data_IF_452456773736
#
_entry.id   IF_452456773736
#
_cell.length_a   1.000
_cell.length_b   1.000
_cell.length_c   1.000
_cell.angle_alpha   90.00
_cell.angle_beta   90.00
_cell.angle_gamma   90.00
#
_symmetry.space_group_name_H-M   'P 1'
#
loop_
_entity.id
_entity.type
_entity.pdbx_description
1 polymer ?
#
# COMPACT_ATOMS: atom_id res chain seq x y z
N UNK A 1 18.66 -9.48 -9.67
CA UNK A 1 17.39 -10.19 -10.00
C UNK A 1 16.89 -11.62 -10.41
N UNK A 2 16.01 -12.33 -10.05
CA UNK A 2 16.61 -13.41 -10.66
C UNK A 2 14.95 -14.14 -10.92
N UNK A 3 14.58 -14.70 -12.08
CA UNK A 3 13.01 -14.52 -12.89
C UNK A 3 12.69 -16.48 -12.02
N UNK A 4 11.87 -16.20 -11.06
CA UNK A 4 11.13 -17.95 -10.42
C UNK A 4 10.08 -18.06 -10.73
N UNK A 5 9.36 -17.51 -11.75
CA UNK A 5 7.93 -18.33 -12.34
C UNK A 5 7.57 -16.64 -13.18
N UNK A 6 6.44 -17.17 -14.28
CA UNK A 6 5.89 -16.28 -15.32
C UNK A 6 4.61 -17.11 -15.20
N UNK A 7 3.69 -16.24 -15.58
CA UNK A 7 2.02 -16.79 -15.42
C UNK A 7 1.24 -15.53 -16.30
N UNK A 8 0.53 -16.28 -16.75
CA UNK A 8 -1.14 -15.01 -17.13
C UNK A 8 -2.13 -14.69 -16.32
N UNK A 9 -2.98 -13.88 -16.51
CA UNK A 9 -3.87 -13.47 -15.42
C UNK A 9 -5.29 -12.83 -16.81
N UNK A 10 -5.90 -13.75 -16.32
CA UNK A 10 -7.07 -13.77 -17.33
C UNK A 10 -7.88 -12.20 -16.68
N UNK A 11 -7.91 -12.02 -18.83
CA UNK A 11 -8.31 -10.88 -18.66
C UNK A 11 -7.24 -9.67 -18.78
N UNK A 12 -6.06 -9.81 -18.27
CA UNK A 12 -5.01 -9.12 -18.20
C UNK A 12 -3.96 -9.31 -19.73
N UNK A 13 -3.56 -8.28 -20.65
CA UNK A 13 -2.65 -8.72 -21.75
C UNK A 13 -0.93 -8.40 -21.06
N UNK A 14 -0.12 -9.16 -21.43
CA UNK A 14 1.10 -9.76 -20.83
C UNK A 14 1.11 -10.72 -19.69
N UNK A 15 2.03 -11.13 -19.44
CA UNK A 15 2.66 -11.87 -18.68
C UNK A 15 3.01 -11.11 -16.82
N UNK A 16 2.68 -11.57 -16.43
CA UNK A 16 3.24 -11.36 -14.46
C UNK A 16 4.33 -12.01 -14.47
N UNK A 17 5.63 -11.50 -14.07
CA UNK A 17 6.75 -12.35 -13.41
C UNK A 17 7.05 -11.91 -12.16
N UNK A 18 7.46 -13.32 -11.79
CA UNK A 18 8.33 -13.49 -10.13
C UNK A 18 8.96 -13.63 -9.69
N UNK A 19 9.63 -12.83 -9.40
CA UNK A 19 11.40 -12.33 -9.03
C UNK A 19 12.05 -12.56 -7.81
N UNK A 20 12.86 -12.96 -7.73
CA UNK A 20 13.65 -12.45 -6.14
C UNK A 20 15.01 -11.68 -6.00
N UNK A 21 14.46 -10.31 -5.14
CA UNK A 21 15.36 -9.46 -5.21
C UNK A 21 16.15 -9.88 -3.66
N UNK A 22 17.10 -10.53 -3.28
CA UNK A 22 18.28 -10.87 -2.17
C UNK A 22 17.06 -12.00 -2.00
N UNK A 23 16.71 -12.28 -0.58
CA UNK A 23 15.64 -12.67 0.33
C UNK A 23 13.92 -12.58 -0.13
N UNK A 24 13.70 -11.27 -0.50
CA UNK A 24 12.62 -10.59 -0.85
C UNK A 24 11.72 -10.83 -2.61
N UNK A 25 10.68 -11.51 -2.89
CA UNK A 25 9.93 -12.11 -3.53
C UNK A 25 9.59 -10.98 -4.18
N UNK A 26 9.08 -10.60 -5.45
CA UNK A 26 8.58 -9.36 -6.48
C UNK A 26 7.97 -10.04 -7.38
N UNK A 27 6.30 -9.91 -6.88
CA UNK A 27 5.31 -10.02 -8.82
C UNK A 27 5.07 -8.38 -9.32
N UNK A 28 5.72 -8.66 -10.11
CA UNK A 28 5.66 -7.78 -11.73
C UNK A 28 4.81 -7.45 -12.44
N UNK A 29 3.76 -6.60 -12.99
CA UNK A 29 2.83 -6.76 -14.27
C UNK A 29 3.57 -5.18 -15.04
N UNK A 30 4.42 -5.53 -16.60
CA UNK A 30 4.50 -4.03 -17.26
C UNK A 30 3.69 -4.70 -18.62
N UNK A 31 2.91 -3.08 -18.85
CA UNK A 31 1.59 -3.34 -19.76
C UNK A 31 2.32 -3.27 -21.63
N UNK A 32 1.48 -3.48 -22.62
CA UNK A 32 2.50 -3.74 -23.58
C UNK A 32 2.92 -2.58 -24.12
N UNK A 33 1.95 -0.89 -23.99
CA UNK A 33 2.65 -0.23 -23.92
C UNK A 33 3.58 0.70 -23.09
N UNK A 34 4.27 1.62 -23.50
CA UNK A 34 5.11 1.81 -22.31
C UNK A 34 4.27 2.88 -21.19
N UNK A 35 4.45 2.22 -19.89
CA UNK A 35 4.11 2.74 -18.89
C UNK A 35 4.42 4.26 -18.93
N UNK A 36 3.69 4.95 -18.09
CA UNK A 36 3.85 6.49 -17.85
C UNK A 36 4.02 6.50 -16.53
N UNK A 37 2.90 5.49 -15.50
CA UNK A 37 2.71 5.49 -14.33
C UNK A 37 3.01 4.27 -13.83
N UNK A 38 3.74 4.41 -12.42
CA UNK A 38 4.20 3.26 -11.59
C UNK A 38 3.17 2.83 -10.36
N UNK A 39 2.16 1.93 -10.14
CA UNK A 39 1.70 1.50 -8.71
C UNK A 39 2.99 0.26 -8.07
N UNK A 40 2.86 0.84 -6.55
CA UNK A 40 4.03 -0.27 -6.02
C UNK A 40 3.17 -0.35 -4.63
N UNK A 41 2.80 -2.01 -4.60
CA UNK A 41 2.17 -2.30 -3.79
C UNK A 41 1.98 -3.34 -2.64
N UNK A 42 2.23 -3.39 -1.40
CA UNK A 42 2.24 -3.87 -0.65
C UNK A 42 1.30 -5.67 -0.75
N UNK A 43 2.00 -6.40 0.30
CA UNK A 43 1.31 -7.25 0.27
C UNK A 43 1.34 -8.38 -1.24
N UNK A 44 2.30 -8.21 -1.75
CA UNK A 44 2.50 -8.53 -3.32
C UNK A 44 1.97 -9.77 -3.59
N UNK A 45 2.15 -10.71 -2.82
CA UNK A 45 1.59 -12.14 -2.84
C UNK A 45 -0.06 -12.04 -2.90
N UNK A 46 -0.80 -10.94 -2.28
CA UNK A 46 -2.12 -10.76 -2.57
C UNK A 46 -2.68 -9.95 -3.70
N UNK A 47 -1.69 -9.67 -4.82
CA UNK A 47 -1.71 -8.31 -5.96
C UNK A 47 -2.38 -9.40 -7.11
N UNK A 48 -1.83 -10.93 -7.96
CA UNK A 48 -1.88 -11.02 -8.71
C UNK A 48 -2.72 -12.72 -8.96
N UNK A 49 -1.52 -13.36 -8.59
CA UNK A 49 -1.88 -14.54 -7.91
C UNK A 49 -2.60 -15.39 -7.16
N UNK A 50 -3.53 -15.90 -7.21
CA UNK A 50 -4.82 -16.18 -6.08
C UNK A 50 -4.06 -17.46 -5.20
N UNK A 51 -3.38 -18.53 -6.00
CA UNK A 51 -2.44 -19.38 -5.14
C UNK A 51 -1.70 -19.24 -4.21
N UNK A 52 -1.02 -17.83 -4.13
CA UNK A 52 -0.47 -17.46 -3.27
C UNK A 52 -1.00 -16.37 -2.13
N UNK A 53 -2.43 -15.86 -2.58
CA UNK A 53 -2.62 -14.99 -1.93
C UNK A 53 -3.22 -15.92 -0.06
N UNK A 54 -3.34 -14.57 0.92
CA UNK A 54 -3.39 -15.57 2.25
C UNK A 54 -4.66 -15.54 3.09
N UNK A 55 -5.69 -15.00 1.41
CA UNK A 55 -6.98 -14.97 1.97
C UNK A 55 -7.61 -15.77 0.79
N UNK A 56 -8.22 -16.74 1.22
CA UNK A 56 -8.73 -17.59 0.44
C UNK A 56 -9.18 -17.61 -1.50
N UNK A 57 -7.90 -17.51 -1.34
CA UNK A 57 -7.72 -17.39 -3.52
C UNK A 57 -7.79 -16.08 -3.93
N UNK A 58 -8.08 -15.03 -3.07
CA UNK A 58 -8.65 -13.76 -3.27
C UNK A 58 -7.37 -12.73 -3.38
N UNK A 59 -7.68 -12.31 -4.65
CA UNK A 59 -6.75 -11.21 -4.93
C UNK A 59 -7.67 -9.72 -5.09
N UNK A 60 -6.65 -8.64 -4.83
CA UNK A 60 -6.64 -7.40 -5.47
C UNK A 60 -7.53 -6.92 -6.49
N UNK A 61 -7.29 -7.57 -7.58
CA UNK A 61 -7.33 -7.12 -9.30
C UNK A 61 -7.11 -5.59 -9.25
N UNK A 62 -5.68 -6.18 -8.83
CA UNK A 62 -5.36 -4.27 -9.28
C UNK A 62 -4.96 -4.05 -10.98
N UNK A 63 -4.34 -5.05 -11.71
CA UNK A 63 -4.39 -4.99 -13.06
C UNK A 63 -5.32 -4.95 -13.78
N UNK A 64 -6.45 -5.67 -13.73
CA UNK A 64 -8.01 -5.42 -13.84
C UNK A 64 -8.28 -4.00 -13.60
N UNK A 65 -8.17 -3.53 -12.53
CA UNK A 65 -8.92 -2.23 -12.15
C UNK A 65 -7.62 -1.14 -12.95
N UNK A 66 -6.46 -1.10 -13.02
CA UNK A 66 -5.99 -0.95 -13.80
C UNK A 66 -6.09 -0.53 -15.01
N UNK A 67 -6.08 -1.22 -16.22
CA UNK A 67 -7.05 -1.79 -17.37
C UNK A 67 -7.85 -0.59 -17.58
N UNK A 68 -9.17 -1.08 -16.97
CA UNK A 68 -10.79 -0.39 -16.72
C UNK A 68 -10.63 1.33 -16.18
N UNK A 69 -9.82 1.67 -15.72
CA UNK A 69 -9.50 2.89 -15.19
C UNK A 69 -9.00 3.92 -16.41
N UNK A 70 -7.65 3.02 -16.75
CA UNK A 70 -6.77 3.81 -18.07
C UNK A 70 -7.28 4.26 -19.25
N UNK A 71 -8.54 2.57 -19.89
CA UNK A 71 -9.01 2.69 -21.10
C UNK A 71 -10.12 4.51 -20.74
N UNK A 72 -10.78 4.46 -19.17
CA UNK A 72 -12.05 5.18 -19.03
C UNK A 72 -11.42 6.76 -19.32
N UNK A 73 -10.07 6.73 -18.52
CA UNK A 73 -9.12 8.01 -19.58
C UNK A 73 -8.65 8.42 -20.47
N UNK A 74 -8.35 7.50 -20.64
CA UNK A 74 -7.99 7.49 -21.98
C UNK A 74 -6.53 7.51 -22.01
N UNK A 75 -5.77 6.96 -21.58
CA UNK A 75 -4.15 6.89 -20.48
C UNK A 75 -3.54 5.33 -21.13
N UNK A 76 -2.56 5.34 -21.06
CA UNK A 76 -1.90 3.55 -21.43
C UNK A 76 -1.83 3.34 -19.41
N UNK A 77 -1.99 1.97 -19.32
CA UNK A 77 -2.27 1.47 -18.23
C UNK A 77 -0.59 1.95 -17.44
N UNK A 78 -0.34 1.72 -16.36
CA UNK A 78 0.35 1.51 -15.05
C UNK A 78 1.31 0.44 -15.16
N UNK A 79 2.34 0.29 -14.88
CA UNK A 79 3.14 -0.69 -14.62
C UNK A 79 3.00 -0.86 -12.75
N UNK A 80 2.47 -2.24 -12.71
CA UNK A 80 2.34 -2.72 -11.12
C UNK A 80 3.41 -3.23 -10.97
N UNK A 81 4.10 -2.90 -9.38
CA UNK A 81 4.87 -3.69 -8.53
C UNK A 81 4.53 -3.92 -7.06
N UNK A 82 4.52 -5.77 -7.25
CA UNK A 82 3.72 -6.14 -5.54
C UNK A 82 4.81 -6.87 -4.93
N UNK A 83 4.90 -6.06 -3.94
CA UNK A 83 6.60 -6.33 -3.06
C UNK A 83 5.69 -7.42 -2.03
N UNK A 84 6.43 -8.64 -1.49
CA UNK A 84 5.72 -10.05 -0.57
C UNK A 84 6.80 -9.20 0.55
N UNK A 85 5.70 -9.48 1.19
CA UNK A 85 6.00 -9.74 2.56
C UNK A 85 7.12 -10.83 3.37
N UNK A 86 8.00 -10.93 4.31
CA UNK A 86 8.56 -11.63 4.89
C UNK A 86 8.77 -12.84 5.51
N UNK A 87 7.04 -12.74 5.99
CA UNK A 87 6.02 -13.91 6.69
C UNK A 87 6.12 -15.38 6.34
N UNK A 88 6.54 -15.82 6.71
CA UNK A 88 6.91 -17.36 6.20
C UNK A 88 6.72 -18.22 7.64
N UNK A 89 6.53 -19.69 7.63
CA UNK A 89 6.69 -20.05 8.52
C UNK A 89 7.99 -20.15 9.61
N UNK A 90 9.00 -19.86 9.51
CA UNK A 90 10.47 -19.74 10.31
C UNK A 90 10.19 -18.11 10.39
N UNK A 91 9.46 -17.30 9.84
CA UNK A 91 9.23 -15.87 10.43
C UNK A 91 7.65 -15.50 10.52
N UNK A 92 6.95 -15.68 11.51
CA UNK A 92 5.82 -16.03 11.62
C UNK A 92 5.30 -14.08 12.03
N UNK A 93 6.27 -13.19 12.40
CA UNK A 93 5.65 -12.06 12.29
C UNK A 93 5.88 -10.94 11.30
N UNK A 94 6.69 -11.79 10.06
CA UNK A 94 7.56 -10.89 9.17
C UNK A 94 6.69 -9.89 8.69
N UNK A 95 5.63 -10.11 8.40
CA UNK A 95 4.72 -9.28 7.76
C UNK A 95 4.77 -7.94 8.67
N UNK A 96 4.54 -8.21 10.03
CA UNK A 96 4.55 -6.89 11.31
C UNK A 96 5.36 -6.40 10.83
N UNK A 97 6.45 -7.31 11.11
CA UNK A 97 8.37 -6.71 10.88
C UNK A 97 8.48 -5.83 9.51
N UNK A 98 7.81 -5.89 8.37
CA UNK A 98 8.30 -5.63 7.21
C UNK A 98 7.14 -4.25 7.01
N UNK A 99 5.93 -3.90 7.67
CA UNK A 99 5.15 -2.98 7.44
C UNK A 99 4.86 -2.21 8.76
N UNK A 100 5.18 -2.70 9.96
CA UNK A 100 4.63 -1.63 11.13
C UNK A 100 5.75 -0.47 11.10
N UNK A 101 5.80 0.88 11.23
CA UNK A 101 6.39 1.75 11.62
C UNK A 101 7.79 1.41 12.57
N UNK A 102 8.44 1.46 11.78
CA UNK A 102 9.92 1.57 12.46
C UNK A 102 10.22 2.27 13.89
N UNK A 103 10.54 3.91 13.14
CA UNK A 103 10.92 4.84 13.15
C UNK A 103 9.83 5.56 15.00
N UNK A 104 8.96 4.70 14.67
CA UNK A 104 7.73 5.52 15.74
C UNK A 104 8.04 4.60 16.79
N UNK A 105 7.95 3.85 16.73
CA UNK A 105 8.06 3.01 17.75
C UNK A 105 8.94 2.51 18.68
N UNK A 106 10.17 3.08 17.72
CA UNK A 106 11.69 2.95 18.40
C UNK A 106 12.23 4.52 19.07
N UNK A 107 11.20 5.86 18.64
CA UNK A 107 11.40 6.92 19.32
C UNK A 107 10.64 6.97 20.56
N UNK A 108 9.84 5.76 21.04
CA UNK A 108 9.08 5.51 22.04
C UNK A 108 7.41 6.07 22.04
N UNK A 109 6.58 4.95 20.87
CA UNK A 109 5.44 5.13 20.73
C UNK A 109 5.04 3.92 21.42
N UNK A 110 4.38 3.97 22.28
CA UNK A 110 3.59 2.91 23.04
C UNK A 110 3.12 2.22 22.77
N UNK A 111 3.37 0.63 22.45
CA UNK A 111 2.32 -0.25 21.71
C UNK A 111 1.29 -0.93 22.91
N UNK A 112 -0.02 -0.34 21.80
CA UNK A 112 -1.33 -1.18 22.75
C UNK A 112 -0.95 -2.45 23.28
N UNK A 113 -1.82 -2.98 24.23
CA UNK A 113 -0.96 -3.77 25.48
C UNK A 113 -1.49 -5.27 25.10
N UNK A 114 -2.43 -5.16 23.47
CA UNK A 114 -3.41 -6.26 22.91
C UNK A 114 -1.83 -6.85 21.88
N UNK A 115 -1.32 -5.78 21.75
CA UNK A 115 -0.02 -6.19 20.53
C UNK A 115 1.36 -6.51 21.26
N UNK A 116 1.58 -5.85 22.58
CA UNK A 116 2.91 -6.35 23.22
C UNK A 116 3.97 -7.14 23.21
N UNK A 117 3.04 -8.23 22.80
CA UNK A 117 4.22 -10.18 23.08
C UNK A 117 4.48 -9.87 21.78
N UNK A 118 3.93 -9.16 20.66
CA UNK A 118 4.30 -9.59 19.31
C UNK A 118 4.77 -8.13 18.55
N UNK A 119 4.42 -7.42 18.67
CA UNK A 119 5.48 -5.62 18.14
C UNK A 119 6.56 -5.26 19.16
N UNK A 120 8.04 -5.96 18.27
CA UNK A 120 9.15 -5.51 19.46
C UNK A 120 9.29 -4.95 18.22
N UNK A 121 9.95 -3.25 18.79
CA UNK A 121 10.15 -2.39 18.40
C UNK A 121 11.70 -2.43 17.45
N UNK A 122 12.62 -2.52 18.34
CA UNK A 122 13.91 -3.48 17.60
C UNK A 122 13.79 -3.99 16.75
N UNK A 123 12.96 -5.12 16.24
CA UNK A 123 12.85 -6.16 15.44
C UNK A 123 12.03 -5.53 14.17
N UNK A 124 11.64 -4.45 14.34
CA UNK A 124 10.84 -4.18 13.05
C UNK A 124 11.57 -3.58 12.28
N UNK A 125 11.64 -3.95 10.72
CA UNK A 125 12.59 -3.53 9.51
C UNK A 125 11.61 -2.99 8.33
N UNK A 126 10.69 -2.06 8.64
CA UNK A 126 10.03 -1.41 7.79
C UNK A 126 10.75 -0.04 6.90
N UNK A 127 12.03 0.09 7.15
CA UNK A 127 13.01 1.06 6.85
C UNK A 127 13.60 0.53 5.55
N UNK A 128 14.28 -0.67 5.99
CA UNK A 128 14.70 -1.70 5.10
C UNK A 128 14.30 -2.53 4.46
N UNK A 129 12.96 -2.57 4.14
CA UNK A 129 12.33 -3.14 3.71
C UNK A 129 11.38 -1.99 2.36
N UNK A 130 11.38 -0.33 3.09
CA UNK A 130 11.28 0.54 1.82
C UNK A 130 12.48 0.78 1.44
N UNK A 131 13.97 1.09 1.89
CA UNK A 131 14.94 1.12 1.10
C UNK A 131 15.53 0.23 0.02
N UNK A 132 15.21 -1.15 0.34
CA UNK A 132 15.16 -2.28 -0.88
C UNK A 132 13.68 -1.73 -1.66
N UNK A 133 12.99 -1.60 -1.75
CA UNK A 133 12.01 -1.01 -2.82
C UNK A 133 12.54 0.06 -3.96
N UNK A 134 13.20 1.18 -3.05
CA UNK A 134 13.15 2.22 -3.90
C UNK A 134 14.51 2.73 -4.24
N UNK A 135 15.43 1.62 -3.59
CA UNK A 135 17.07 1.76 -4.33
C UNK A 135 17.37 0.19 -4.98
N UNK A 136 16.52 -0.68 -5.12
CA UNK A 136 16.74 -1.71 -5.50
C UNK A 136 15.11 -1.84 -6.87
N UNK A 137 14.45 -2.40 -6.20
CA UNK A 137 13.27 -2.82 -6.72
C UNK A 137 12.85 -2.19 -7.73
N UNK A 138 12.62 -0.65 -7.54
CA UNK A 138 11.88 0.23 -8.54
C UNK A 138 13.19 0.35 -9.61
N UNK A 139 14.14 0.79 -9.42
CA UNK A 139 15.38 1.03 -10.30
C UNK A 139 15.43 -0.10 -10.97
N UNK A 140 15.20 -1.15 -10.45
CA UNK A 140 15.36 -2.59 -11.69
C UNK A 140 14.26 -2.83 -12.56
N UNK A 141 13.40 -2.50 -12.36
CA UNK A 141 11.41 -2.88 -13.02
C UNK A 141 11.27 -1.86 -13.50
N UNK A 142 11.07 -0.47 -13.27
CA UNK A 142 10.60 0.47 -13.93
C UNK A 142 11.64 2.08 -13.53
N UNK A 143 12.79 2.11 -13.83
CA UNK A 143 13.75 2.99 -13.80
C UNK A 143 13.06 4.14 -14.60
N UNK A 144 12.48 4.79 -15.32
CA UNK A 144 12.16 5.32 -16.26
C UNK A 144 10.39 6.00 -15.88
N UNK A 145 10.03 5.79 -14.69
CA UNK A 145 9.00 6.30 -14.26
C UNK A 145 9.17 7.22 -13.27
N UNK A 146 8.75 8.44 -13.28
CA UNK A 146 9.00 9.63 -12.59
C UNK A 146 8.52 9.53 -11.07
N UNK A 147 8.62 9.98 -10.03
CA UNK A 147 8.06 10.17 -8.65
C UNK A 147 6.80 10.11 -8.72
N UNK A 148 6.73 11.91 -9.44
CA UNK A 148 5.59 12.13 -9.46
C UNK A 148 3.96 11.89 -10.10
N UNK A 149 4.96 10.51 -10.91
CA UNK A 149 3.83 9.77 -11.61
C UNK A 149 3.96 7.94 -10.80
N UNK A 150 4.15 8.11 -9.53
CA UNK A 150 4.33 6.98 -8.72
C UNK A 150 3.52 6.94 -7.39
N UNK A 151 2.77 6.14 -7.84
CA UNK A 151 1.50 5.81 -6.01
C UNK A 151 2.10 4.65 -5.48
N UNK A 152 1.71 4.82 -4.23
CA UNK A 152 1.84 3.17 -3.38
C UNK A 152 0.49 3.11 -2.91
N UNK A 153 0.09 1.68 -2.75
CA UNK A 153 -0.81 1.35 -2.35
C UNK A 153 -0.44 0.06 -0.82
N UNK A 154 -1.94 0.18 -0.52
CA UNK A 154 -1.63 -0.77 0.91
C UNK A 154 -2.57 -1.27 1.56
N UNK A 155 -3.41 -2.10 2.47
CA UNK A 155 -4.13 -2.42 2.97
C UNK A 155 -3.93 -2.69 4.63
N UNK A 156 -4.64 -2.54 5.22
CA UNK A 156 -4.53 -2.97 6.76
C UNK A 156 -3.39 -2.60 7.22
N UNK A 157 -2.18 -3.10 7.85
CA UNK A 157 -0.88 -2.94 8.04
C UNK A 157 -0.24 -2.11 6.90
N UNK A 158 -0.51 -2.59 5.30
CA UNK A 158 0.22 -2.00 4.28
C UNK A 158 -0.83 -1.08 3.66
N UNK A 159 -1.66 -0.46 4.28
CA UNK A 159 -2.12 0.67 4.84
C UNK A 159 -1.44 2.28 4.91
N UNK A 160 -1.09 1.47 6.83
CA UNK A 160 -0.20 1.52 7.47
C UNK A 160 1.07 2.25 6.85
N UNK A 161 1.31 1.02 6.71
CA UNK A 161 2.96 1.42 5.55
C UNK A 161 2.75 2.47 4.54
N UNK A 162 2.01 2.40 3.58
CA UNK A 162 1.44 3.00 2.64
C UNK A 162 2.24 4.71 2.99
N UNK A 163 1.18 5.43 4.00
CA UNK A 163 1.03 6.34 4.73
C UNK A 163 2.62 6.99 5.32
N UNK A 164 3.52 5.76 6.20
CA UNK A 164 4.90 5.80 6.52
C UNK A 164 5.86 6.19 5.70
N UNK A 165 5.74 5.24 4.50
CA UNK A 165 6.88 5.18 3.44
C UNK A 165 6.40 6.86 2.24
N UNK A 166 5.19 7.57 3.05
CA UNK A 166 5.33 9.01 2.05
C UNK A 166 5.79 9.98 3.59
N UNK A 167 5.51 9.72 4.88
CA UNK A 167 6.17 10.83 5.62
C UNK A 167 7.92 10.23 5.65
N UNK A 168 8.19 9.20 5.33
CA UNK A 168 9.41 8.94 5.56
C UNK A 168 10.60 9.35 3.73
N UNK A 169 9.39 9.18 3.25
CA UNK A 169 10.24 9.27 1.49
C UNK A 169 9.85 9.76 0.18
N UNK A 170 9.30 11.41 1.01
CA UNK A 170 7.91 11.75 0.34
C UNK A 170 8.82 12.11 -1.50
N UNK A 171 9.77 11.92 -1.54
CA UNK A 171 10.52 12.22 -2.79
C UNK A 171 10.68 10.90 -3.92
N UNK A 172 9.94 10.10 -3.10
CA UNK A 172 10.15 8.63 -3.72
C UNK A 172 8.67 8.19 -4.67
N UNK A 173 7.87 9.02 -4.10
CA UNK A 173 6.79 8.65 -4.52
C UNK A 173 5.34 9.78 -4.20
N UNK A 174 4.36 10.22 -5.25
CA UNK A 174 3.49 11.14 -5.25
C UNK A 174 2.44 10.92 -4.29
N UNK A 175 1.38 9.97 -4.43
CA UNK A 175 0.09 9.05 -3.91
C UNK A 175 0.23 8.34 -3.04
N UNK A 176 -0.19 8.23 -2.42
CA UNK A 176 -0.50 7.01 -1.29
C UNK A 176 -2.03 6.85 -0.73
N UNK A 177 -2.19 5.39 -1.20
CA UNK A 177 -3.22 4.81 -1.65
C UNK A 177 -3.73 3.80 0.06
N UNK A 178 -4.05 4.73 0.66
CA UNK A 178 -4.06 3.77 2.29
C UNK A 178 -5.72 2.93 2.42
N UNK A 179 -5.31 1.91 2.28
CA UNK A 179 -6.75 1.07 3.01
C UNK A 179 -6.95 0.57 3.78
N UNK A 180 -8.30 1.23 4.58
CA UNK A 180 -8.44 0.13 6.00
C UNK A 180 -6.86 0.55 6.77
N UNK A 181 -6.25 1.82 6.92
CA UNK A 181 -4.67 1.42 7.87
C UNK A 181 -5.00 0.55 9.00
N UNK A 182 -4.15 0.50 9.54
CA UNK A 182 -4.31 -0.52 11.11
C UNK A 182 -3.77 -0.11 12.29
N UNK A 183 -4.66 1.28 12.13
CA UNK A 183 -4.25 2.13 13.62
C UNK A 183 -4.54 1.71 14.92
N UNK A 184 -5.02 0.37 15.23
CA UNK A 184 -5.17 -0.30 16.83
C UNK A 184 -3.41 -0.59 17.39
N UNK A 185 -2.30 -0.53 16.62
CA UNK A 185 -1.51 -0.76 17.28
C UNK A 185 -0.55 0.10 17.95
N UNK A 186 -1.33 1.68 18.43
CA UNK A 186 -0.59 2.58 19.22
C UNK A 186 -2.35 3.42 18.77
N UNK A 187 -3.16 3.23 18.40
CA UNK A 187 -4.64 4.22 18.45
C UNK A 187 -4.41 4.95 17.97
N UNK A 188 -4.62 6.23 18.81
CA UNK A 188 -5.06 7.78 18.30
C UNK A 188 -3.57 8.37 18.07
N UNK A 189 -2.36 8.11 19.22
CA UNK A 189 -1.24 8.50 19.03
C UNK A 189 -0.35 7.88 18.07
N UNK A 190 -0.57 7.00 17.16
CA UNK A 190 -0.12 6.66 15.96
C UNK A 190 -0.83 7.34 14.78
N UNK A 191 -1.66 7.63 15.03
CA UNK A 191 -2.44 8.40 14.17
C UNK A 191 -2.03 9.73 13.94
N UNK A 192 -1.89 10.15 15.44
CA UNK A 192 -0.94 12.13 15.48
C UNK A 192 0.49 12.13 14.80
N UNK A 193 1.14 10.63 15.30
CA UNK A 193 2.45 10.84 14.70
C UNK A 193 2.36 10.29 13.22
N UNK A 194 1.73 9.32 12.54
CA UNK A 194 1.12 9.33 11.56
C UNK A 194 1.07 10.49 10.58
N UNK A 195 0.15 11.28 11.11
CA UNK A 195 -0.53 12.38 10.46
C UNK A 195 0.77 13.87 10.15
N UNK A 196 1.45 14.00 11.52
CA UNK A 196 2.47 15.01 11.57
C UNK A 196 3.81 14.99 10.81
N UNK A 197 4.24 13.47 10.73
CA UNK A 197 4.97 12.95 9.31
C UNK A 197 4.73 13.63 8.18
N UNK A 198 3.74 13.49 7.72
CA UNK A 198 3.17 13.78 6.36
C UNK A 198 3.72 14.88 5.74
N UNK A 199 4.09 14.82 4.30
CA UNK A 199 4.48 16.02 3.69
C UNK A 199 3.56 17.34 3.49
N UNK A 200 3.86 18.34 3.49
CA UNK A 200 3.13 19.72 3.32
C UNK A 200 1.56 19.80 2.84
N UNK A 201 0.48 19.84 2.42
CA UNK A 201 -0.84 19.95 1.66
C UNK A 201 -0.27 20.61 0.72
N UNK A 202 -0.70 19.66 -0.64
CA UNK A 202 -0.42 20.27 -1.97
C UNK A 202 0.29 19.82 -2.65
N UNK A 203 1.63 19.36 -1.56
CA UNK A 203 2.86 18.55 -2.39
C UNK A 203 2.44 17.13 -3.05
N UNK A 204 1.49 16.98 -2.29
CA UNK A 204 1.59 15.04 -2.74
C UNK A 204 -0.33 14.65 -2.50
N UNK A 205 -0.77 13.82 -3.01
CA UNK A 205 -1.83 13.52 -2.86
C UNK A 205 -2.15 11.93 -1.71
N UNK A 206 -3.45 11.75 -1.02
CA UNK A 206 -3.58 10.79 -0.14
C UNK A 206 -5.24 10.49 -0.12
N UNK A 207 -5.12 9.15 -0.86
CA UNK A 207 -6.03 8.59 -0.06
C UNK A 207 -6.34 7.84 1.01
N UNK A 208 -7.42 7.90 1.71
CA UNK A 208 -7.77 6.68 2.82
C UNK A 208 -8.77 6.70 2.66
N UNK A 209 -9.38 4.85 3.33
CA UNK A 209 -10.73 4.18 3.06
C UNK A 209 -10.87 3.17 3.99
N UNK A 210 -12.06 3.22 4.42
CA UNK A 210 -12.40 1.85 5.26
C UNK A 210 -13.76 1.55 5.23
N UNK A 211 -13.93 0.11 5.69
CA UNK A 211 -15.47 -0.32 5.49
C UNK A 211 -16.27 -0.30 7.18
N UNK A 212 -17.10 -0.79 6.93
CA UNK A 212 -18.15 -1.29 8.31
C UNK A 212 -18.37 -2.28 8.81
N UNK A 213 -17.79 -3.20 8.36
CA UNK A 213 -18.10 -4.50 9.00
C UNK A 213 -16.29 -5.41 9.07
N UNK A 214 -16.51 -6.35 9.93
CA UNK A 214 -15.58 -7.23 10.78
C UNK A 214 -14.97 -5.85 11.12
N UNK A 215 -13.36 -6.56 11.15
CA UNK A 215 -12.24 -5.67 11.58
C UNK A 215 -12.54 -4.36 11.39
N UNK A 216 -12.96 -3.71 10.12
CA UNK A 216 -12.88 -2.52 9.69
C UNK A 216 -14.39 -1.89 10.96
N UNK A 217 -14.96 -2.19 11.39
CA UNK A 217 -16.23 -1.89 12.30
C UNK A 217 -15.41 -0.83 13.64
N UNK A 218 -14.25 -1.22 13.90
CA UNK A 218 -13.73 -0.24 14.80
C UNK A 218 -12.87 0.72 14.58
N UNK A 219 -12.66 0.59 12.58
CA UNK A 219 -10.94 1.63 12.47
C UNK A 219 -12.05 3.22 12.05
N UNK A 220 -13.93 3.01 12.68
CA UNK A 220 -14.55 4.28 12.35
C UNK A 220 -13.36 5.53 13.43
N UNK A 221 -13.56 5.75 14.38
CA UNK A 221 -12.83 6.47 15.42
C UNK A 221 -11.57 7.24 15.03
N UNK A 222 -10.51 6.45 14.60
CA UNK A 222 -9.38 6.69 14.30
C UNK A 222 -9.24 7.36 13.09
N UNK A 223 -9.94 6.69 11.90
CA UNK A 223 -10.31 7.55 10.45
C UNK A 223 -10.98 9.08 10.95
N UNK A 224 -12.02 8.85 11.69
CA UNK A 224 -12.44 10.58 11.89
C UNK A 224 -11.57 11.44 12.78
N UNK A 225 -10.74 10.97 12.92
CA UNK A 225 -9.07 11.32 13.94
C UNK A 225 -8.29 12.21 13.12
N UNK A 226 -7.96 10.78 12.12
CA UNK A 226 -7.00 11.16 10.98
C UNK A 226 -7.48 12.30 10.36
N UNK A 227 -8.95 12.06 9.29
CA UNK A 227 -9.44 12.81 8.78
C UNK A 227 -9.48 14.39 8.99
N UNK A 228 -10.13 14.79 10.56
CA UNK A 228 -9.57 15.77 11.38
C UNK A 228 -8.36 16.55 11.08
N UNK A 229 -7.38 15.69 11.43
CA UNK A 229 -5.87 16.29 11.94
C UNK A 229 -5.61 16.48 10.20
N UNK A 230 -5.93 16.07 9.30
CA UNK A 230 -5.20 16.06 7.89
C UNK A 230 -6.04 17.84 7.67
N UNK A 231 -7.34 17.20 7.42
CA UNK A 231 -8.03 19.15 7.49
C UNK A 231 -7.71 20.17 8.18
N UNK A 232 -7.36 19.92 9.11
CA UNK A 232 -6.62 21.07 10.27
C UNK A 232 -5.39 21.74 9.51
N UNK A 233 -4.62 20.51 9.09
CA UNK A 233 -3.19 20.90 8.14
C UNK A 233 -3.54 21.68 7.26
N UNK A 234 -4.38 21.93 6.50
CA UNK A 234 -5.17 22.32 5.26
C UNK A 234 -5.39 21.62 3.89
N UNK A 235 -5.10 19.87 4.15
CA UNK A 235 -5.53 18.98 2.82
C UNK A 235 -6.82 19.23 2.49
N UNK A 236 -7.52 19.43 1.23
CA UNK A 236 -8.34 19.77 0.61
C UNK A 236 -8.83 18.10 -0.60
N UNK A 237 -9.90 18.42 -1.49
CA UNK A 237 -10.46 17.23 -1.49
C UNK A 237 -9.68 16.98 -3.04
N UNK A 238 -8.82 18.11 -3.66
CA UNK A 238 -7.41 17.78 -4.71
C UNK A 238 -6.54 16.80 -4.38
N UNK A 239 -5.89 16.96 -3.14
CA UNK A 239 -4.95 15.88 -2.65
C UNK A 239 -5.50 15.47 -1.19
N UNK A 240 -6.50 15.06 -0.69
CA UNK A 240 -6.90 14.27 0.09
C UNK A 240 -8.70 13.88 0.24
N UNK A 241 -8.62 13.10 0.07
CA UNK A 241 -10.18 11.73 -0.19
C UNK A 241 -10.02 10.48 1.12
N UNK A 242 -11.01 11.07 1.64
CA UNK A 242 -10.98 9.75 2.82
C UNK A 242 -12.55 9.00 2.89
N UNK A 243 -12.95 8.11 2.38
CA UNK A 243 -14.18 7.56 2.11
C UNK A 243 -14.32 6.83 2.86
N UNK A 244 -15.67 6.09 3.23
CA UNK A 244 -16.03 5.32 4.42
C UNK A 244 -16.89 4.33 3.12
N UNK A 245 -17.31 2.51 3.46
CA UNK A 245 -17.75 1.78 2.40
C UNK A 245 -18.18 0.87 3.38
N UNK A 246 -20.01 1.29 2.88
CA UNK A 246 -20.82 0.37 3.93
C UNK A 246 -21.00 -0.60 3.93
N UNK A 247 -21.04 -1.75 4.41
CA UNK A 247 -21.06 -2.87 4.11
C UNK A 247 -19.94 -3.64 3.85
N UNK A 248 -18.77 -3.16 3.79
CA UNK A 248 -17.40 -3.65 3.26
C UNK A 248 -16.70 -3.93 4.24
N UNK A 249 -16.06 -5.11 4.30
CA UNK A 249 -15.13 -5.70 5.04
C UNK A 249 -13.49 -5.99 4.87
N UNK A 250 -12.53 -6.15 5.48
CA UNK A 250 -11.39 -6.32 6.02
C UNK A 250 -10.84 -7.71 5.31
N UNK A 251 -10.70 -6.97 4.40
CA UNK A 251 -10.48 -7.97 2.80
C UNK A 251 -10.51 -7.72 1.48
N UNK A 252 -9.22 -8.75 0.97
CA UNK A 252 -9.32 -8.33 -0.70
C UNK A 252 -10.46 -8.06 -1.07
N UNK A 253 -11.72 -9.10 -1.26
CA UNK A 253 -12.76 -9.21 -2.03
C UNK A 253 -13.27 -7.60 -2.01
N UNK A 254 -13.43 -6.97 -0.75
CA UNK A 254 -14.12 -6.10 -0.55
C UNK A 254 -13.40 -4.45 -1.06
N UNK A 255 -11.96 -4.79 -1.18
CA UNK A 255 -10.92 -3.67 -1.35
C UNK A 255 -10.80 -3.65 -3.14
N UNK A 256 -11.09 -4.66 -3.38
CA UNK A 256 -11.08 -4.91 -5.40
C UNK A 256 -12.36 -4.97 -5.84
N UNK A 257 -13.55 -4.27 -5.16
CA UNK A 257 -14.75 -4.27 -5.23
C UNK A 257 -14.82 -2.42 -5.61
N UNK A 258 -14.35 -1.72 -4.87
CA UNK A 258 -14.11 -0.23 -4.77
C UNK A 258 -12.55 0.26 -5.49
N UNK A 259 -11.45 -0.60 -6.00
CA UNK A 259 -10.31 -0.56 -6.16
C UNK A 259 -10.48 0.90 -7.15
N UNK A 260 -11.39 0.74 -8.20
CA UNK A 260 -11.40 1.62 -9.55
C UNK A 260 -11.27 3.17 -8.97
N UNK A 261 -12.25 3.50 -7.87
CA UNK A 261 -12.07 5.17 -7.24
C UNK A 261 -10.47 5.07 -6.66
N UNK A 262 -9.97 4.57 -5.81
CA UNK A 262 -8.25 5.27 -5.86
C UNK A 262 -7.51 5.31 -6.68
N UNK A 263 -7.72 4.31 -7.97
CA UNK A 263 -7.10 4.19 -9.27
C UNK A 263 -7.39 5.09 -9.80
N UNK A 264 -8.39 6.25 -9.93
CA UNK A 264 -8.80 7.25 -10.63
C UNK A 264 -8.65 8.47 -9.78
N UNK A 265 -8.42 8.42 -8.66
CA UNK A 265 -7.98 9.70 -7.90
C UNK A 265 -6.67 9.57 -8.10
N UNK A 266 -5.79 8.63 -8.83
CA UNK A 266 -4.29 8.93 -8.90
C UNK A 266 -4.03 9.00 -10.47
N UNK A 267 -4.86 8.33 -11.12
CA UNK A 267 -4.61 8.55 -12.33
C UNK A 267 -5.24 9.79 -12.93
N UNK A 268 -5.95 10.31 -12.56
CA UNK A 268 -6.98 10.86 -13.11
C UNK A 268 -6.12 13.00 -12.99
N UNK A 269 -4.70 12.56 -12.31
CA UNK A 269 -4.10 14.06 -11.93
C UNK A 269 -3.45 14.45 -13.12
#
# INVERSE_FOLDING_TARGET
MNEIKRFQIRGVPGDVKRVQFGSRTVDYWLPKQSATHLLIAHDGQNVFDGTTSTHRHQTWKMAQSALRVSEALGINPPAIIGVWHSQSKENPWGRGKDLVPARYFREGLEVHKDFADILIADQLESDQYLATIFNEIVPAIAPNIAPTNTAMIGSSMGGLATLYALGENPEKFFTALALSPHWPFAGNELVEETISSLPEPGQHKIWMSHGTKGLDSAYAPFQIYADKLLRTRGYQGHDFVSKVYNRSGHNERSWAKYLDQPMRFWLAS
#
